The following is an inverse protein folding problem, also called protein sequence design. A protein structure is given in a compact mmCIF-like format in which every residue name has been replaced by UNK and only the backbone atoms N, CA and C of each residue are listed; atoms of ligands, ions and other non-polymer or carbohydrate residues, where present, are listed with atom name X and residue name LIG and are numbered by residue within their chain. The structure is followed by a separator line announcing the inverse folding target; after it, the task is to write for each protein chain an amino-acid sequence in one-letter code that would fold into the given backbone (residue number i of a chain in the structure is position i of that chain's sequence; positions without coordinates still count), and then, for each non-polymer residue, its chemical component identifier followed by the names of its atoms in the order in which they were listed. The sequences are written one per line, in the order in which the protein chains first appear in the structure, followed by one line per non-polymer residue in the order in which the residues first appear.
data_IF_309008744876
#
_entry.id   IF_309008744876
#
_cell.length_a   1.000
_cell.length_b   1.000
_cell.length_c   1.000
_cell.angle_alpha   90.00
_cell.angle_beta   90.00
_cell.angle_gamma   90.00
#
_symmetry.space_group_name_H-M   'P 1'
#
loop_
_entity.id
_entity.type
_entity.pdbx_description
1 polymer ?
#
# COMPACT_ATOMS: atom_id res chain seq x y z
N UNK A 1 18.22 4.46 15.56
CA UNK A 1 18.02 2.89 15.65
C UNK A 1 18.29 2.16 14.40
N UNK A 2 18.28 0.96 14.79
CA UNK A 2 18.29 -0.12 14.19
C UNK A 2 17.16 -0.30 13.29
N UNK A 3 17.49 -0.46 11.74
CA UNK A 3 16.47 -0.77 10.44
C UNK A 3 15.60 -2.45 10.73
N UNK A 4 14.55 -2.10 10.35
CA UNK A 4 13.94 -3.55 10.97
C UNK A 4 12.95 -3.78 9.46
N UNK A 5 12.08 -3.01 9.12
CA UNK A 5 11.14 -3.42 7.66
C UNK A 5 11.35 -2.37 6.88
N UNK A 6 11.24 -2.23 5.53
CA UNK A 6 10.45 -0.93 4.61
C UNK A 6 9.59 -1.14 3.87
N UNK A 7 8.85 -0.33 3.41
CA UNK A 7 7.35 0.20 3.10
C UNK A 7 7.54 -0.04 1.76
N UNK A 8 8.43 -0.32 1.44
CA UNK A 8 8.08 -0.55 -0.42
C UNK A 8 6.35 -0.33 -0.81
N UNK A 9 5.53 0.47 -1.64
CA UNK A 9 4.22 -0.07 -2.11
C UNK A 9 4.23 -0.72 -2.90
N UNK A 10 3.33 -1.46 -2.60
CA UNK A 10 2.47 -2.96 -3.85
C UNK A 10 1.14 -2.51 -3.58
N UNK A 11 0.51 -2.66 -5.02
CA UNK A 11 -0.83 -3.22 -5.09
C UNK A 11 -0.73 -4.43 -5.04
N UNK A 12 -1.87 -5.24 -4.15
CA UNK A 12 -1.78 -6.28 -4.26
C UNK A 12 -3.33 -6.65 -4.57
N UNK A 13 -3.87 -7.39 -5.49
CA UNK A 13 -4.77 -7.65 -6.44
C UNK A 13 -5.40 -9.14 -6.41
N UNK A 14 -6.58 -9.24 -6.60
CA UNK A 14 -7.29 -10.62 -6.57
C UNK A 14 -7.82 -11.02 -8.47
N UNK A 15 -6.68 -11.82 -9.03
CA UNK A 15 -6.35 -12.50 -9.83
C UNK A 15 -7.80 -13.18 -10.50
N UNK A 16 -8.36 -13.87 -9.33
CA UNK A 16 -9.98 -14.54 -10.06
C UNK A 16 -10.80 -12.89 -9.95
N UNK A 17 -11.00 -12.30 -9.56
CA UNK A 17 -11.70 -10.95 -9.86
C UNK A 17 -11.57 -10.48 -10.78
N UNK A 18 -9.75 -10.01 -10.94
CA UNK A 18 -9.95 -9.71 -12.50
C UNK A 18 -10.37 -10.68 -13.82
N UNK A 19 -10.14 -11.53 -13.51
CA UNK A 19 -10.56 -12.58 -14.70
C UNK A 19 -12.01 -12.64 -14.98
N UNK A 20 -12.78 -12.14 -13.58
CA UNK A 20 -14.34 -12.70 -14.00
C UNK A 20 -14.53 -11.30 -14.84
N UNK A 21 -14.06 -10.07 -14.59
CA UNK A 21 -14.19 -8.63 -15.58
C UNK A 21 -14.01 -8.64 -17.03
N UNK A 22 -13.07 -9.98 -17.22
CA UNK A 22 -12.63 -10.36 -18.33
C UNK A 22 -11.24 -9.50 -18.64
N UNK A 23 -10.45 -9.86 -17.62
CA UNK A 23 -9.43 -8.64 -17.78
C UNK A 23 -8.04 -9.66 -17.60
N UNK A 24 -6.53 -9.18 -17.15
CA UNK A 24 -5.38 -9.72 -16.67
C UNK A 24 -4.47 -9.54 -15.65
N UNK A 25 -3.92 -9.90 -15.13
CA UNK A 25 -2.92 -9.15 -13.55
C UNK A 25 -2.04 -8.07 -14.78
N UNK A 26 -1.46 -8.57 -15.51
CA UNK A 26 -0.32 -7.94 -16.64
C UNK A 26 -1.65 -6.62 -17.05
N UNK A 27 -2.62 -6.57 -17.40
CA UNK A 27 -3.34 -5.71 -17.65
C UNK A 27 -3.56 -4.15 -16.42
N UNK A 28 -2.95 -4.75 -14.98
CA UNK A 28 -2.85 -3.82 -13.97
C UNK A 28 -1.61 -3.02 -13.89
N UNK A 29 -0.32 -3.64 -14.63
CA UNK A 29 0.88 -3.01 -14.55
C UNK A 29 0.93 -2.24 -15.64
N UNK A 30 2.36 -0.96 -14.90
CA UNK A 30 2.48 0.04 -15.40
C UNK A 30 1.55 1.36 -15.70
N UNK A 31 0.37 1.67 -14.99
CA UNK A 31 -0.76 1.76 -15.62
C UNK A 31 -0.67 3.35 -14.97
N UNK A 32 -1.87 4.52 -15.60
CA UNK A 32 -1.92 6.07 -15.04
C UNK A 32 -3.09 5.59 -14.09
N UNK A 33 -3.31 6.65 -13.29
CA UNK A 33 -4.59 6.70 -12.31
C UNK A 33 -5.42 6.55 -13.31
N UNK A 34 -5.77 7.12 -14.28
CA UNK A 34 -6.82 7.27 -15.12
C UNK A 34 -7.44 5.83 -15.92
N UNK A 35 -6.10 5.38 -16.50
CA UNK A 35 -6.17 4.32 -17.20
C UNK A 35 -6.61 2.86 -16.01
N UNK A 36 -5.94 2.96 -14.75
CA UNK A 36 -6.39 2.51 -13.67
C UNK A 36 -8.14 2.26 -13.76
N UNK A 37 -8.50 3.70 -13.29
CA UNK A 37 -10.20 3.24 -13.43
C UNK A 37 -10.87 3.16 -14.18
N UNK A 38 -10.60 2.98 -15.22
CA UNK A 38 -11.35 2.42 -16.31
C UNK A 38 -11.13 1.00 -16.78
N UNK A 39 -10.33 0.27 -15.97
CA UNK A 39 -10.22 -1.24 -15.79
C UNK A 39 -10.86 -1.45 -14.22
N UNK A 40 -11.02 -0.55 -13.28
CA UNK A 40 -11.24 -0.97 -11.57
C UNK A 40 -12.89 -0.58 -11.89
N UNK A 41 -13.20 -0.09 -12.88
CA UNK A 41 -14.84 -0.48 -12.99
C UNK A 41 -14.92 -1.21 -13.42
N UNK A 42 -14.65 -2.26 -14.46
CA UNK A 42 -14.99 -3.20 -14.80
C UNK A 42 -14.97 -4.54 -14.16
N UNK A 43 -13.98 -4.36 -13.10
CA UNK A 43 -13.87 -5.48 -11.62
C UNK A 43 -14.83 -5.21 -11.06
N UNK A 44 -15.29 -3.86 -10.41
CA UNK A 44 -16.56 -3.49 -10.00
C UNK A 44 -17.44 -4.01 -10.64
N UNK A 45 -17.82 -3.80 -11.38
CA UNK A 45 -19.27 -4.23 -12.34
C UNK A 45 -19.52 -5.35 -12.33
N UNK A 46 -18.39 -6.35 -12.63
CA UNK A 46 -17.93 -7.83 -12.87
C UNK A 46 -18.24 -8.34 -11.50
N UNK A 47 -17.91 -7.89 -10.19
CA UNK A 47 -18.19 -8.62 -8.88
C UNK A 47 -18.74 -8.02 -7.67
N UNK A 48 -19.27 -6.79 -7.72
CA UNK A 48 -19.96 -6.13 -7.04
C UNK A 48 -19.61 -5.48 -6.07
N UNK A 49 -18.22 -5.70 -5.44
CA UNK A 49 -17.20 -5.49 -4.83
C UNK A 49 -16.26 -3.98 -5.01
N UNK A 50 -15.70 -3.06 -4.51
CA UNK A 50 -15.25 -2.45 -5.07
C UNK A 50 -13.47 -2.42 -5.20
N UNK A 51 -12.85 -2.24 -5.72
CA UNK A 51 -11.35 -2.89 -6.80
C UNK A 51 -10.53 -2.37 -5.70
N UNK A 52 -11.14 -1.35 -5.41
CA UNK A 52 -9.79 -1.25 -3.77
C UNK A 52 -9.95 -1.04 -2.42
N UNK A 53 -9.41 -1.36 -1.19
CA UNK A 53 -9.71 -0.99 0.26
C UNK A 53 -8.94 0.08 0.46
N UNK A 54 -9.02 0.54 1.34
CA UNK A 54 -7.83 1.56 2.05
C UNK A 54 -8.40 1.96 3.60
N UNK A 55 -7.71 1.90 4.81
CA UNK A 55 -7.37 2.43 6.14
C UNK A 55 -7.88 3.88 6.34
N UNK A 56 -8.22 4.54 5.29
CA UNK A 56 -8.30 5.91 5.43
C UNK A 56 -7.45 6.77 4.49
N UNK A 57 -7.96 7.86 4.44
CA UNK A 57 -7.53 9.13 3.05
C UNK A 57 -6.19 9.79 2.67
N UNK A 58 -5.22 9.77 4.06
CA UNK A 58 -4.26 10.33 4.14
C UNK A 58 -3.11 9.30 3.13
N UNK A 59 -2.72 8.28 3.54
CA UNK A 59 -1.81 7.29 2.92
C UNK A 59 -1.92 7.22 1.37
N UNK A 60 -2.93 7.02 1.00
CA UNK A 60 -2.97 6.43 -0.47
C UNK A 60 -2.44 8.00 -1.38
N UNK A 61 -3.09 8.93 -0.63
CA UNK A 61 -2.50 10.27 -1.29
C UNK A 61 -0.63 10.97 -1.32
N UNK A 62 -0.53 10.75 0.04
CA UNK A 62 0.84 10.48 0.17
C UNK A 62 1.54 9.72 -0.87
N UNK A 63 1.15 8.44 -1.13
CA UNK A 63 1.57 7.37 -1.78
C UNK A 63 1.93 7.79 -3.30
N UNK A 64 0.58 8.70 -3.65
CA UNK A 64 0.44 9.02 -4.93
C UNK A 64 1.60 10.68 -4.85
N UNK A 65 1.67 11.04 -4.11
CA UNK A 65 2.56 12.48 -4.14
C UNK A 65 3.48 11.98 -4.24
N UNK A 66 4.36 10.75 -3.62
CA UNK A 66 5.91 10.27 -3.33
C UNK A 66 6.34 9.89 -4.47
N UNK A 67 4.82 9.61 -5.15
CA UNK A 67 5.35 8.81 -6.51
C UNK A 67 5.89 9.95 -7.90
N UNK A 68 5.08 10.67 -7.68
CA UNK A 68 5.39 11.95 -8.17
C UNK A 68 7.31 12.84 -7.43
N UNK A 69 7.19 12.52 -6.71
CA UNK A 69 8.46 12.99 -5.75
C UNK A 69 8.10 14.64 -5.28
N UNK A 70 7.02 14.31 -4.91
CA UNK A 70 6.04 15.89 -4.63
C UNK A 70 6.19 15.19 -3.13
N UNK A 71 5.84 16.58 -2.38
CA UNK A 71 5.90 16.59 -0.91
C UNK A 71 4.96 17.97 -0.44
N UNK A 72 4.19 18.14 0.72
CA UNK A 72 3.13 18.98 1.16
C UNK A 72 4.21 20.67 1.91
N UNK A 73 5.29 19.70 1.94
CA UNK A 73 6.13 19.96 2.69
C UNK A 73 7.28 20.25 2.05
N UNK A 74 8.07 21.65 2.00
CA UNK A 74 9.15 21.74 0.70
C UNK A 74 10.06 22.87 1.86
N UNK A 75 11.34 22.46 1.62
CA UNK A 75 12.60 23.34 2.56
C UNK A 75 11.73 24.05 4.48
N UNK A 76 10.96 22.73 4.78
CA UNK A 76 10.19 23.60 6.13
C UNK A 76 9.06 23.92 5.79
N UNK A 77 8.83 24.90 4.65
CA UNK A 77 7.32 25.21 4.53
C UNK A 77 6.32 24.44 3.87
N UNK A 78 5.15 24.81 4.77
CA UNK A 78 3.46 24.18 3.71
C UNK A 78 3.63 24.74 2.21
N UNK A 79 3.78 23.45 1.36
CA UNK A 79 3.18 24.25 0.21
C UNK A 79 1.91 23.61 -0.21
N UNK A 80 0.51 23.70 -0.30
CA UNK A 80 -0.55 23.02 -0.39
C UNK A 80 -1.59 23.70 -1.79
N UNK A 81 -1.72 24.86 -1.59
CA UNK A 81 -2.45 25.95 -2.59
C UNK A 81 -1.67 25.77 -4.42
N UNK A 82 -0.39 25.61 -4.15
CA UNK A 82 0.35 25.52 -5.33
C UNK A 82 0.85 24.25 -5.87
N UNK A 83 0.30 23.14 -5.23
CA UNK A 83 0.60 21.37 -5.14
C UNK A 83 -0.05 20.60 -5.94
N UNK A 84 0.54 20.91 -7.82
CA UNK A 84 -0.13 20.24 -8.21
C UNK A 84 -0.39 18.17 -8.31
N UNK A 85 0.83 18.19 -7.64
CA UNK A 85 0.54 16.37 -7.96
C UNK A 85 -0.47 16.49 -6.31
N UNK A 86 -0.36 17.25 -5.37
CA UNK A 86 -1.30 17.15 -4.37
C UNK A 86 -2.64 17.54 -4.63
N UNK A 87 -3.12 17.99 -5.48
CA UNK A 87 -4.31 18.56 -6.44
C UNK A 87 -4.88 17.51 -7.07
N UNK A 88 -4.13 16.67 -7.92
CA UNK A 88 -4.47 15.39 -8.78
C UNK A 88 -4.31 14.45 -7.80
N UNK A 89 -3.95 13.58 -6.59
CA UNK A 89 -4.11 12.60 -5.91
C UNK A 89 -5.32 12.56 -4.77
N UNK A 90 -5.97 13.90 -4.67
CA UNK A 90 -6.85 14.32 -4.21
C UNK A 90 -8.44 14.34 -5.19
N UNK A 91 -7.86 14.56 -6.37
CA UNK A 91 -8.75 14.03 -7.75
C UNK A 91 -9.04 13.11 -7.37
N UNK A 92 -8.09 12.13 -8.10
CA UNK A 92 -8.13 10.56 -8.10
C UNK A 92 -8.53 10.16 -7.15
N UNK A 93 -8.67 10.23 -5.98
CA UNK A 93 -8.74 9.91 -4.21
C UNK A 93 -10.50 10.08 -4.65
N UNK A 94 -11.18 11.29 -4.56
CA UNK A 94 -12.11 11.74 -4.71
C UNK A 94 -13.22 11.10 -6.12
N UNK A 95 -12.49 10.81 -7.27
CA UNK A 95 -13.33 10.47 -8.12
C UNK A 95 -13.35 8.48 -7.76
N UNK A 96 -12.06 7.72 -7.48
CA UNK A 96 -12.00 6.58 -6.71
C UNK A 96 -13.40 6.40 -6.01
N UNK A 97 -13.70 7.09 -5.05
CA UNK A 97 -14.95 7.11 -4.06
C UNK A 97 -16.05 7.47 -4.71
N UNK A 98 -16.43 8.72 -5.49
CA UNK A 98 -17.67 8.31 -5.79
C UNK A 98 -18.26 7.43 -6.90
N UNK A 99 -16.84 6.73 -7.34
CA UNK A 99 -17.21 5.95 -8.46
C UNK A 99 -17.53 4.43 -7.77
N UNK A 100 -17.30 4.32 -6.56
CA UNK A 100 -17.67 2.92 -5.87
C UNK A 100 -16.49 2.28 -5.81
N UNK A 101 -14.78 2.70 -6.86
CA UNK A 101 -13.73 2.02 -6.18
C UNK A 101 -13.28 1.68 -5.50
N UNK A 102 -13.18 3.12 -4.88
CA UNK A 102 -12.68 3.06 -3.23
C UNK A 102 -13.42 2.75 -2.62
N UNK A 103 -13.34 1.73 -1.36
CA UNK A 103 -14.04 1.82 -0.07
C UNK A 103 -13.22 2.10 1.32
N UNK A 104 -13.34 3.17 1.71
CA UNK A 104 -12.93 3.20 3.35
C UNK A 104 -13.35 2.40 4.23
N UNK A 105 -12.42 2.14 5.24
CA UNK A 105 -12.48 1.47 6.49
C UNK A 105 -11.33 2.50 7.89
N UNK A 106 -12.11 2.89 8.43
CA UNK A 106 -11.37 3.65 9.57
C UNK A 106 -10.67 3.01 10.96
N UNK A 107 -11.42 1.86 10.90
CA UNK A 107 -10.93 0.51 11.76
C UNK A 107 -10.50 -0.59 11.39
N UNK A 108 -9.44 -0.57 11.56
CA UNK A 108 -8.28 -1.80 11.31
C UNK A 108 -8.70 -3.00 10.98
N UNK A 109 -9.53 -3.36 11.84
CA UNK A 109 -10.03 -4.85 11.75
C UNK A 109 -11.12 -5.17 10.66
N UNK A 110 -11.91 -3.98 10.41
CA UNK A 110 -12.65 -3.99 9.13
C UNK A 110 -12.33 -3.95 7.67
N UNK A 111 -10.92 -3.10 7.97
CA UNK A 111 -10.15 -2.73 6.99
C UNK A 111 -9.67 -3.89 6.22
N UNK A 112 -8.93 -4.86 7.29
CA UNK A 112 -8.26 -6.41 7.12
C UNK A 112 -9.22 -6.83 6.87
N UNK A 113 -10.76 -7.23 7.13
CA UNK A 113 -11.56 -8.04 7.22
C UNK A 113 -12.47 -8.23 5.47
N UNK A 114 -11.87 -6.49 5.07
CA UNK A 114 -12.46 -6.39 3.75
C UNK A 114 -11.89 -7.02 2.48
N UNK A 115 -10.71 -7.24 2.62
CA UNK A 115 -9.67 -8.17 1.51
C UNK A 115 -9.98 -9.73 2.54
N UNK A 116 -9.95 -10.54 3.13
CA UNK A 116 -10.28 -11.69 3.90
C UNK A 116 -11.37 -12.43 3.81
N UNK A 117 -12.92 -11.16 3.30
CA UNK A 117 -13.98 -11.63 3.25
C UNK A 117 -14.59 -11.14 1.92
N UNK A 118 -13.43 -11.07 1.19
CA UNK A 118 -13.55 -10.84 -0.27
C UNK A 118 -14.77 -9.78 -0.65
N UNK A 119 -14.62 -8.77 0.15
CA UNK A 119 -15.59 -7.18 0.26
C UNK A 119 -14.77 -6.06 -0.44
N UNK A 120 -13.53 -6.52 -1.16
CA UNK A 120 -12.50 -5.50 -2.05
C UNK A 120 -11.41 -6.77 -2.77
N UNK A 121 -11.94 -6.55 -4.02
CA UNK A 121 -10.75 -6.97 -5.25
C UNK A 121 -9.07 -6.81 -5.13
N UNK A 122 -8.90 -5.77 -4.40
CA UNK A 122 -7.44 -5.56 -4.07
C UNK A 122 -6.64 -4.23 -3.01
N UNK A 123 -5.57 -3.96 -3.08
CA UNK A 123 -5.30 -2.98 -1.52
C UNK A 123 -3.81 -2.61 -2.71
N UNK A 124 -3.56 -0.83 -1.91
CA UNK A 124 -2.63 -0.50 -2.64
C UNK A 124 -1.97 0.01 -1.08
N UNK A 125 -0.65 -0.41 -0.64
CA UNK A 125 -0.37 -0.66 0.80
C UNK A 125 1.44 -1.10 0.99
N UNK A 126 1.80 -0.49 2.15
CA UNK A 126 3.57 -0.84 1.69
C UNK A 126 3.35 -2.63 1.88
N UNK A 127 4.30 -3.09 1.78
CA UNK A 127 4.81 -4.62 1.28
C UNK A 127 4.53 -5.24 2.67
N UNK A 128 4.53 -5.02 3.27
CA UNK A 128 3.96 -5.51 4.77
C UNK A 128 2.52 -5.85 5.48
N UNK A 129 1.48 -5.29 4.34
CA UNK A 129 -0.03 -5.98 4.20
C UNK A 129 -0.14 -7.05 3.92
N UNK A 130 0.87 -8.23 2.72
CA UNK A 130 0.89 -9.33 2.69
C UNK A 130 0.81 -10.06 3.60
N UNK A 131 1.30 -9.82 5.13
CA UNK A 131 0.61 -11.10 5.79
C UNK A 131 -0.61 -10.74 6.11
N UNK A 132 -1.35 -9.89 6.36
CA UNK A 132 -2.27 -9.94 6.17
C UNK A 132 -3.42 -10.05 5.40
N UNK A 133 -3.20 -9.96 3.99
CA UNK A 133 -3.93 -10.52 2.56
C UNK A 133 -3.47 -12.06 2.38
N UNK A 134 -2.45 -12.33 3.04
CA UNK A 134 -2.38 -14.09 3.15
C UNK A 134 -3.14 -14.55 4.07
N UNK A 135 -3.61 -14.31 4.73
CA UNK A 135 -4.59 -14.74 6.65
C UNK A 135 -5.58 -15.29 5.99
N UNK A 136 -6.22 -14.89 4.76
CA UNK A 136 -7.33 -16.22 4.24
C UNK A 136 -6.76 -17.44 3.52
N UNK A 137 -6.90 -18.47 4.08
CA UNK A 137 -6.59 -19.36 3.55
C UNK A 137 -7.77 -20.54 2.30
N UNK A 138 -8.96 -19.64 2.02
CA UNK A 138 -9.42 -19.83 1.10
C UNK A 138 -8.64 -19.18 0.02
N UNK A 139 -7.84 -18.57 -0.02
CA UNK A 139 -7.95 -17.34 -0.73
C UNK A 139 -5.99 -17.48 -1.28
N UNK A 140 -6.08 -18.28 -0.98
CA UNK A 140 -4.43 -19.14 -1.19
C UNK A 140 -4.30 -19.48 -3.23
N UNK A 141 -3.41 -18.52 -3.23
CA UNK A 141 -2.91 -18.59 -4.61
C UNK A 141 -4.26 -17.56 -5.54
N UNK A 142 -4.89 -16.33 -5.04
CA UNK A 142 -5.92 -15.92 -5.72
C UNK A 142 -5.22 -14.82 -5.76
N UNK A 143 -4.33 -14.17 -5.54
CA UNK A 143 -3.51 -12.67 -4.97
C UNK A 143 -2.25 -12.48 -6.43
N UNK A 144 -2.13 -11.85 -6.45
CA UNK A 144 -0.80 -10.99 -7.73
C UNK A 144 -0.74 -10.19 -7.26
N UNK A 145 0.93 -9.64 -7.19
CA UNK A 145 1.38 -8.14 -7.14
C UNK A 145 1.35 -7.47 -8.03
N UNK A 146 0.81 -6.52 -8.15
CA UNK A 146 1.31 -5.62 -9.59
C UNK A 146 2.08 -3.84 -8.32
N UNK A 147 2.49 -3.43 -9.66
CA UNK A 147 2.76 -1.76 -9.26
C UNK A 147 1.72 -1.33 -9.25
N UNK A 148 1.91 0.24 -8.09
CA UNK A 148 1.08 1.13 -8.21
C UNK A 148 0.53 2.11 -9.43
N UNK A 149 -1.02 2.68 -10.08
CA UNK A 149 -0.58 3.75 -10.87
C UNK A 149 -0.41 4.69 -10.20
N UNK A 150 0.55 5.43 -11.47
CA UNK A 150 1.21 6.85 -11.49
C UNK A 150 0.22 8.05 -12.12
N UNK A 151 0.52 8.85 -11.38
CA UNK A 151 -0.29 10.92 -11.36
C UNK A 151 -0.26 10.84 -13.32
N UNK A 152 -1.33 11.39 -13.32
CA UNK A 152 -1.55 11.59 -14.94
C UNK A 152 -1.04 13.15 -14.98
N UNK A 153 -0.37 13.45 -15.95
CA UNK A 153 -0.12 14.47 -16.37
C UNK A 153 1.05 15.60 -15.15
N UNK A 154 1.54 14.58 -14.37
CA UNK A 154 2.50 14.92 -13.43
C UNK A 154 4.10 14.72 -14.30
N UNK A 155 5.27 15.79 -14.17
CA UNK A 155 6.21 15.42 -14.67
C UNK A 155 6.97 14.46 -13.74
N UNK A 156 7.74 13.42 -14.14
CA UNK A 156 8.14 12.86 -13.34
C UNK A 156 7.69 11.74 -12.53
N UNK A 157 6.41 11.57 -12.62
CA UNK A 157 5.30 10.51 -11.58
C UNK A 157 5.92 9.12 -12.19
N UNK A 158 6.12 8.23 -10.92
CA UNK A 158 6.63 6.72 -11.46
C UNK A 158 5.09 6.20 -11.11
N UNK A 159 5.43 4.90 -11.30
CA UNK A 159 4.57 3.91 -10.57
C UNK A 159 4.91 3.10 -9.07
N UNK A 160 5.53 3.62 -8.47
CA UNK A 160 7.04 3.26 -7.37
C UNK A 160 6.39 4.56 -5.61
N UNK A 161 6.45 4.38 -4.67
CA UNK A 161 5.99 5.53 -3.53
C UNK A 161 6.48 4.47 -2.37
N UNK A 162 6.61 4.70 -1.28
CA UNK A 162 6.97 3.94 -0.15
C UNK A 162 5.77 4.37 1.02
N UNK A 163 5.26 3.71 1.52
CA UNK A 163 3.87 3.46 2.78
C UNK A 163 4.87 2.52 4.09
N UNK A 164 5.33 3.10 5.17
CA UNK A 164 5.86 3.20 6.48
C UNK A 164 7.24 2.52 6.16
N UNK A 165 7.85 1.67 6.90
CA UNK A 165 9.14 1.28 7.26
C UNK A 165 9.36 1.79 8.86
N UNK A 166 9.66 0.70 9.29
CA UNK A 166 10.03 0.46 10.66
C UNK A 166 11.45 0.93 11.32
N UNK A 167 11.91 0.61 12.13
CA UNK A 167 13.29 0.67 12.97
C UNK A 167 12.97 0.69 14.67
N UNK A 168 13.77 -0.57 15.22
CA UNK A 168 14.00 -0.33 16.04
C UNK A 168 14.75 0.66 16.90
N UNK A 169 14.48 1.37 18.23
CA UNK A 169 14.93 2.01 19.22
C UNK A 169 14.86 1.86 20.43
N UNK A 170 15.92 1.78 21.29
CA UNK A 170 15.93 1.85 22.79
C UNK A 170 15.41 3.33 23.09
N UNK A 171 14.24 2.85 24.06
CA UNK A 171 13.47 4.48 24.86
C UNK A 171 14.94 5.15 25.46
N UNK A 172 14.80 6.31 25.75
CA UNK A 172 15.68 6.84 26.95
C UNK A 172 14.98 6.87 28.40
N UNK A 173 14.06 6.03 28.45
CA UNK A 173 13.77 5.67 29.74
C UNK A 173 13.89 3.90 30.29
N UNK A 174 14.41 3.51 29.10
CA UNK A 174 15.16 2.01 29.75
C UNK A 174 16.18 2.30 30.80
N UNK A 175 16.05 1.10 31.63
CA UNK A 175 17.28 1.16 32.72
C UNK A 175 18.50 0.40 32.07
N UNK A 176 18.42 -0.49 31.56
CA UNK A 176 19.11 -1.24 30.90
C UNK A 176 19.36 -1.41 29.10
N UNK A 177 19.97 0.09 29.12
CA UNK A 177 20.17 0.23 27.43
C UNK A 177 21.17 -0.51 26.65
N UNK A 178 22.42 -1.02 27.62
CA UNK A 178 23.23 -2.06 27.36
C UNK A 178 22.71 -3.33 26.78
N UNK A 179 22.00 -3.91 28.08
CA UNK A 179 21.33 -5.29 26.95
C UNK A 179 20.29 -5.71 26.35
N UNK A 180 19.51 -3.81 25.88
CA UNK A 180 18.28 -3.80 25.00
C UNK A 180 19.13 -3.18 23.66
N UNK A 181 20.32 -3.18 23.89
CA UNK A 181 21.07 -2.87 22.02
C UNK A 181 21.79 -4.03 22.05
N UNK A 182 22.50 -4.90 22.80
CA UNK A 182 23.00 -6.81 22.84
C UNK A 182 22.10 -7.39 22.44
N UNK A 183 20.71 -7.33 23.07
CA UNK A 183 19.23 -8.16 22.43
C UNK A 183 19.21 -7.38 20.97
N UNK A 184 18.88 -6.30 20.66
CA UNK A 184 19.06 -5.77 19.55
C UNK A 184 19.63 -6.07 18.40
N UNK A 185 21.11 -6.44 18.86
CA UNK A 185 22.37 -6.63 17.98
C UNK A 185 21.99 -8.10 17.56
N UNK A 186 22.07 -8.69 18.64
CA UNK A 186 22.47 -10.41 18.67
C UNK A 186 21.12 -10.92 17.70
N UNK A 187 20.20 -10.22 17.33
CA UNK A 187 19.10 -10.92 16.81
C UNK A 187 18.80 -10.20 15.61
N UNK A 188 17.89 -8.98 15.80
CA UNK A 188 17.44 -8.23 14.44
C UNK A 188 18.71 -7.79 13.78
N UNK A 189 19.85 -7.58 14.44
CA UNK A 189 20.99 -6.92 13.96
C UNK A 189 22.10 -8.29 13.25
N UNK A 190 21.96 -9.09 13.28
CA UNK A 190 22.88 -10.19 13.23
C UNK A 190 22.72 -11.73 12.94
N UNK A 191 21.28 -12.05 13.54
CA UNK A 191 20.76 -13.56 13.24
C UNK A 191 20.43 -14.14 12.41
N UNK A 192 21.38 -14.82 11.10
CA UNK A 192 20.39 -15.46 10.00
C UNK A 192 19.23 -16.62 10.00
N UNK A 193 19.92 -17.02 11.51
CA UNK A 193 18.69 -18.38 11.89
C UNK A 193 17.43 -17.32 12.12
N UNK A 194 17.33 -16.36 13.16
CA UNK A 194 15.96 -15.72 13.01
C UNK A 194 15.44 -15.80 11.75
N UNK A 195 15.93 -14.38 10.56
CA UNK A 195 15.32 -14.13 9.70
C UNK A 195 15.27 -15.95 8.38
N UNK A 196 15.95 -16.65 8.43
CA UNK A 196 15.45 -18.15 8.14
C UNK A 196 14.36 -18.08 8.70
N UNK A 197 13.74 -18.24 9.67
CA UNK A 197 13.04 -18.93 10.07
C UNK A 197 11.35 -17.29 10.32
N UNK A 198 11.48 -16.59 9.91
CA UNK A 198 10.95 -15.34 10.20
C UNK A 198 9.97 -15.38 8.52
N UNK A 199 11.22 -15.00 8.20
CA UNK A 199 11.46 -14.74 6.32
C UNK A 199 10.78 -16.72 5.60
N UNK A 200 10.04 -16.77 5.00
CA UNK A 200 9.10 -18.15 4.66
C UNK A 200 9.75 -18.35 3.15
N UNK A 201 10.61 -19.63 3.01
CA UNK A 201 11.09 -19.62 1.70
C UNK A 201 10.19 -19.91 0.57
#
# INVERSE_FOLDING_TARGET
GLPFDNGASVMAVRSDMIENAGLTVDDFKDLTWSEFEEKAQKVVDANGVPMLTSSGGSELIIEMMQSAGASPVVDGEVKIADNAALKESLTVYKDMVDKGILAEYTDWDQYIASMNDGKAAGVINGCWIMSSVQAAADQSGKWAIVNMPKLDGIDGATNYANCGGASWAVSSNCKNTELAFDFLKSTFGSSVELYDDLLPN
#
